data_IF_907926139390
#
_entry.id   IF_907926139390
#
_cell.length_a   1.000
_cell.length_b   1.000
_cell.length_c   1.000
_cell.angle_alpha   90.00
_cell.angle_beta   90.00
_cell.angle_gamma   90.00
#
_symmetry.space_group_name_H-M   'P 1'
#
loop_
_entity.id
_entity.type
_entity.pdbx_description
1 polymer ?
#
# COMPACT_ATOMS: atom_id res chain seq x y z
N UNK A 1 9.99 -6.87 -26.02
CA UNK A 1 8.89 -7.32 -26.20
C UNK A 1 8.09 -6.40 -25.54
N UNK A 2 6.79 -6.55 -26.15
CA UNK A 2 5.94 -5.63 -25.50
C UNK A 2 5.10 -6.83 -25.15
N UNK A 3 4.69 -6.98 -24.06
CA UNK A 3 3.89 -7.97 -23.12
C UNK A 3 2.62 -7.91 -23.26
N UNK A 4 1.68 -7.95 -24.00
CA UNK A 4 0.25 -7.83 -24.31
C UNK A 4 -0.47 -8.52 -23.09
N UNK A 5 -0.27 -7.90 -22.09
CA UNK A 5 -1.42 -7.84 -20.81
C UNK A 5 -2.86 -7.51 -21.63
N UNK A 6 -3.82 -8.54 -21.58
CA UNK A 6 -4.74 -8.53 -21.58
C UNK A 6 -5.43 -7.84 -20.83
N UNK A 7 -6.10 -6.74 -20.83
CA UNK A 7 -7.32 -5.70 -19.94
C UNK A 7 -8.01 -7.40 -18.98
N UNK A 8 -8.32 -6.61 -17.89
CA UNK A 8 -8.81 -7.49 -16.41
C UNK A 8 -9.34 -6.02 -15.19
N UNK A 9 -10.04 -6.38 -14.61
CA UNK A 9 -11.08 -5.96 -14.09
C UNK A 9 -11.24 -6.80 -13.27
N UNK A 10 -10.20 -5.81 -11.85
CA UNK A 10 -11.00 -6.61 -10.42
C UNK A 10 -11.74 -6.01 -9.76
N UNK A 11 -13.19 -6.17 -9.12
CA UNK A 11 -13.77 -5.69 -8.23
C UNK A 11 -14.24 -6.54 -7.26
N UNK A 12 -14.82 -5.75 -6.81
CA UNK A 12 -16.09 -6.24 -5.22
C UNK A 12 -17.36 -5.47 -5.39
N UNK A 13 -18.10 -7.02 -5.51
CA UNK A 13 -19.92 -6.89 -5.23
C UNK A 13 -20.41 -7.64 -4.40
N UNK A 14 -21.00 -7.01 -3.14
CA UNK A 14 -21.99 -7.90 -2.06
C UNK A 14 -20.67 -8.76 -1.56
N UNK A 15 -19.47 -8.18 -1.25
CA UNK A 15 -18.48 -8.51 -0.34
C UNK A 15 -18.03 -9.80 -0.91
N UNK A 16 -17.66 -9.56 -2.15
CA UNK A 16 -17.27 -10.85 -3.15
C UNK A 16 -16.49 -10.18 -4.03
N UNK A 17 -15.46 -10.46 -4.61
CA UNK A 17 -14.32 -10.17 -5.12
C UNK A 17 -14.36 -10.91 -6.65
N UNK A 18 -14.04 -9.99 -7.76
CA UNK A 18 -14.60 -10.79 -8.79
C UNK A 18 -13.28 -10.60 -9.73
N UNK A 19 -13.01 -11.30 -10.80
CA UNK A 19 -12.31 -10.78 -12.01
C UNK A 19 -12.58 -10.74 -13.24
N UNK A 20 -13.00 -9.67 -14.25
CA UNK A 20 -13.49 -9.75 -15.60
C UNK A 20 -12.18 -9.68 -16.20
N UNK A 21 -12.22 -10.48 -17.43
CA UNK A 21 -11.62 -10.94 -18.23
C UNK A 21 -11.77 -9.58 -19.66
N UNK A 22 -11.54 -9.40 -20.42
CA UNK A 22 -11.15 -9.04 -21.95
C UNK A 22 -12.19 -9.96 -22.81
N UNK A 23 -12.51 -10.95 -22.26
CA UNK A 23 -13.76 -11.97 -23.30
C UNK A 23 -14.80 -11.71 -22.33
N UNK A 24 -15.43 -11.14 -21.16
CA UNK A 24 -16.00 -10.70 -20.45
C UNK A 24 -16.34 -12.35 -19.47
N UNK A 25 -15.35 -12.92 -19.33
CA UNK A 25 -15.45 -14.25 -18.55
C UNK A 25 -15.16 -13.50 -17.32
N UNK A 26 -16.34 -13.62 -16.35
CA UNK A 26 -16.20 -13.50 -14.84
C UNK A 26 -15.99 -14.99 -13.97
N UNK A 27 -14.69 -14.05 -13.39
CA UNK A 27 -14.57 -15.33 -12.56
C UNK A 27 -14.82 -15.01 -11.20
N UNK A 28 -15.39 -15.64 -10.15
CA UNK A 28 -15.32 -15.30 -8.75
C UNK A 28 -14.18 -15.89 -7.68
N UNK A 29 -13.24 -15.05 -7.35
CA UNK A 29 -12.56 -15.09 -6.60
C UNK A 29 -12.38 -15.23 -5.21
N UNK A 30 -13.18 -14.22 -4.01
CA UNK A 30 -13.29 -15.00 -3.08
C UNK A 30 -14.37 -14.05 -2.27
N UNK A 31 -15.02 -14.79 -1.05
CA UNK A 31 -16.25 -14.12 -0.53
C UNK A 31 -15.74 -13.25 0.72
N UNK A 32 -16.59 -12.87 1.23
CA UNK A 32 -16.37 -11.79 2.84
C UNK A 32 -15.02 -10.91 2.19
N UNK A 33 -15.53 -10.31 1.53
CA UNK A 33 -14.28 -9.38 0.90
C UNK A 33 -14.91 -8.16 1.42
N UNK A 34 -13.61 -7.02 2.64
CA UNK A 34 -14.25 -5.98 2.79
C UNK A 34 -13.50 -4.68 2.27
N UNK A 35 -12.20 -5.09 2.09
CA UNK A 35 -11.20 -4.34 0.94
C UNK A 35 -10.40 -5.14 0.33
N UNK A 36 -10.11 -4.51 -0.84
CA UNK A 36 -8.82 -4.78 -1.44
C UNK A 36 -7.67 -3.86 -2.38
N UNK A 37 -6.96 -4.30 -3.00
CA UNK A 37 -5.92 -3.93 -4.18
C UNK A 37 -5.34 -4.63 -4.68
N UNK A 38 -5.05 -4.34 -5.60
CA UNK A 38 -4.28 -5.32 -7.24
C UNK A 38 -3.57 -4.74 -7.43
N UNK A 39 -2.19 -5.44 -8.50
CA UNK A 39 -1.42 -4.52 -9.16
C UNK A 39 -0.82 -5.79 -9.70
N UNK A 40 -0.31 -5.88 -10.71
CA UNK A 40 -0.02 -6.64 -11.19
C UNK A 40 1.94 -6.55 -12.05
N UNK A 41 2.84 -7.68 -11.41
CA UNK A 41 4.08 -8.09 -11.66
C UNK A 41 4.63 -7.94 -12.95
N UNK A 42 6.14 -8.33 -13.06
CA UNK A 42 6.85 -7.91 -14.90
C UNK A 42 6.31 -9.21 -15.40
N UNK A 43 5.59 -10.32 -15.04
CA UNK A 43 5.78 -11.46 -15.23
C UNK A 43 4.14 -11.99 -15.68
N UNK A 44 3.41 -10.35 -15.59
CA UNK A 44 2.21 -10.78 -16.16
C UNK A 44 0.71 -11.39 -14.82
N UNK A 45 1.64 -11.87 -13.52
CA UNK A 45 0.98 -12.16 -12.19
C UNK A 45 0.15 -11.10 -11.89
N UNK A 46 -1.21 -10.79 -12.00
CA UNK A 46 -2.18 -10.24 -11.11
C UNK A 46 -2.04 -10.60 -9.92
N UNK A 47 -1.62 -9.67 -8.89
CA UNK A 47 -1.72 -10.05 -7.06
C UNK A 47 -2.61 -9.21 -7.00
N UNK A 48 -3.62 -9.99 -6.09
CA UNK A 48 -4.40 -9.65 -5.55
C UNK A 48 -4.87 -9.39 -3.69
N UNK A 49 -4.45 -8.19 -2.85
CA UNK A 49 -4.33 -8.46 -1.46
C UNK A 49 -6.26 -8.34 -1.06
N UNK A 50 -6.35 -8.80 -0.09
CA UNK A 50 -7.74 -8.63 0.27
C UNK A 50 -7.79 -8.33 2.09
N UNK A 51 -8.33 -7.81 2.30
CA UNK A 51 -9.09 -7.85 3.91
C UNK A 51 -10.34 -8.58 3.89
N UNK A 52 -10.37 -9.68 4.87
CA UNK A 52 -11.59 -10.52 4.95
C UNK A 52 -12.71 -9.87 6.09
N UNK A 53 -13.51 -10.03 6.12
CA UNK A 53 -14.79 -9.41 7.34
C UNK A 53 -14.36 -9.80 8.70
N UNK A 54 -13.24 -11.04 9.06
CA UNK A 54 -12.67 -11.68 10.05
C UNK A 54 -11.19 -10.19 10.32
N UNK A 55 -11.03 -9.77 9.79
CA UNK A 55 -9.85 -8.40 9.48
C UNK A 55 -8.80 -9.55 9.00
N UNK A 56 -8.42 -10.15 8.64
CA UNK A 56 -7.31 -10.80 7.91
C UNK A 56 -6.87 -10.43 6.91
N UNK A 57 -5.72 -9.91 6.23
CA UNK A 57 -4.52 -10.29 5.06
C UNK A 57 -4.56 -11.58 4.42
N UNK A 58 -5.08 -11.82 3.28
CA UNK A 58 -5.30 -12.75 2.28
C UNK A 58 -4.60 -11.62 0.91
N UNK A 59 -3.47 -12.78 0.27
CA UNK A 59 -2.92 -12.86 -1.20
C UNK A 59 -3.51 -13.99 -2.22
N UNK A 60 -4.12 -13.56 -3.13
CA UNK A 60 -4.57 -13.60 -4.01
C UNK A 60 -3.43 -13.54 -4.91
N UNK A 61 -2.98 -14.87 -5.90
CA UNK A 61 -1.99 -14.77 -6.85
C UNK A 61 -2.98 -15.62 -8.44
N UNK A 62 -3.06 -14.43 -9.22
CA UNK A 62 -4.10 -14.90 -10.54
C UNK A 62 -2.68 -14.87 -11.91
N UNK A 63 -3.34 -15.68 -12.19
CA UNK A 63 -2.66 -15.98 -13.94
C UNK A 63 -3.27 -16.91 -14.84
N UNK A 64 -3.67 -16.64 -15.77
CA UNK A 64 -4.66 -17.56 -16.94
C UNK A 64 -5.61 -18.40 -16.23
N UNK A 65 -6.80 -17.55 -15.71
CA UNK A 65 -7.97 -17.98 -14.93
C UNK A 65 -7.62 -19.28 -13.92
N UNK A 66 -6.01 -19.55 -13.09
CA UNK A 66 -5.98 -19.77 -12.30
C UNK A 66 -5.34 -19.13 -10.82
N UNK A 67 -6.10 -19.25 -10.47
CA UNK A 67 -5.88 -18.54 -8.82
C UNK A 67 -5.20 -19.64 -7.85
N UNK A 68 -4.09 -18.93 -7.31
CA UNK A 68 -4.05 -19.17 -5.89
C UNK A 68 -3.91 -18.50 -4.55
N UNK A 69 -4.41 -18.98 -3.89
CA UNK A 69 -4.36 -17.95 -2.25
C UNK A 69 -3.45 -18.91 -1.17
N UNK A 70 -3.48 -17.31 -0.78
CA UNK A 70 -2.74 -17.75 0.94
C UNK A 70 -3.25 -16.60 1.56
N UNK A 71 -3.82 -17.23 3.37
CA UNK A 71 -3.63 -16.85 3.78
C UNK A 71 -2.36 -15.90 4.69
N UNK A 72 -2.31 -14.67 4.71
CA UNK A 72 -1.31 -14.29 5.88
C UNK A 72 -1.45 -13.99 6.92
N UNK A 73 -2.04 -12.53 7.26
CA UNK A 73 -1.71 -12.57 9.16
C UNK A 73 -3.40 -11.88 9.26
N UNK A 74 -3.80 -11.79 10.84
CA UNK A 74 -4.47 -10.72 10.68
C UNK A 74 -4.35 -9.23 11.13
N UNK A 75 -4.81 -8.60 10.50
CA UNK A 75 -4.19 -7.05 10.68
C UNK A 75 -5.24 -5.69 10.96
N UNK A 76 -6.40 -5.98 10.71
CA UNK A 76 -7.12 -5.08 12.09
C UNK A 76 -8.37 -6.37 12.89
N UNK A 77 -8.67 -5.48 14.35
CA UNK A 77 -9.87 -6.21 14.72
C UNK A 77 -11.10 -5.82 14.47
N UNK A 78 -11.63 -4.72 14.54
CA UNK A 78 -12.51 -3.64 13.91
C UNK A 78 -12.21 -3.37 12.21
N UNK A 79 -12.66 -3.85 11.52
CA UNK A 79 -12.96 -3.25 9.60
C UNK A 79 -13.59 -2.45 9.42
N UNK A 80 -14.36 -1.97 10.11
CA UNK A 80 -14.94 -0.34 10.29
C UNK A 80 -14.07 0.63 9.94
N UNK A 81 -12.88 0.59 10.88
CA UNK A 81 -11.82 1.35 11.32
C UNK A 81 -11.02 1.43 9.67
N UNK A 82 -10.97 0.56 9.26
CA UNK A 82 -10.40 0.96 7.93
C UNK A 82 -10.56 1.69 6.79
N UNK A 83 -9.61 2.59 6.36
CA UNK A 83 -9.99 3.73 5.29
C UNK A 83 -9.77 4.00 4.14
N UNK A 84 -8.18 2.63 3.71
CA UNK A 84 -7.99 2.48 2.25
C UNK A 84 -6.65 1.44 2.53
N UNK A 85 -6.43 0.92 1.45
CA UNK A 85 -5.74 -0.35 1.41
C UNK A 85 -4.86 0.02 -0.04
N UNK A 86 -3.56 0.22 -0.30
CA UNK A 86 -2.87 0.16 -1.17
C UNK A 86 -1.54 -0.86 -1.21
N UNK A 87 -1.48 -1.35 -2.70
CA UNK A 87 -0.56 -2.42 -2.93
C UNK A 87 0.38 -1.97 -3.88
N UNK A 88 1.52 -1.86 -3.63
CA UNK A 88 3.20 -1.84 -4.37
C UNK A 88 3.83 -2.93 -4.67
N UNK A 89 4.43 -3.27 -6.10
CA UNK A 89 5.52 -4.22 -6.08
C UNK A 89 6.54 -3.67 -6.98
N UNK A 90 7.28 -3.96 -6.36
CA UNK A 90 8.97 -3.09 -5.76
C UNK A 90 10.00 -4.59 -5.54
N UNK A 91 10.87 -4.86 -6.99
CA UNK A 91 11.49 -5.45 -6.70
C UNK A 91 11.36 -7.23 -6.64
N UNK A 92 10.27 -7.13 -6.97
CA UNK A 92 9.09 -8.58 -7.08
C UNK A 92 8.70 -8.53 -5.55
N UNK A 93 9.15 -7.88 -4.45
CA UNK A 93 8.39 -7.75 -3.05
C UNK A 93 7.29 -6.86 -3.04
N UNK A 94 5.73 -8.21 -2.53
CA UNK A 94 4.57 -6.62 -2.05
C UNK A 94 4.60 -6.10 -0.87
N UNK A 95 4.07 -4.93 -1.37
CA UNK A 95 4.35 -4.07 -0.17
C UNK A 95 2.73 -3.21 0.05
N UNK A 96 1.95 -3.93 0.83
CA UNK A 96 0.73 -3.53 1.25
C UNK A 96 0.96 -2.65 2.04
N UNK A 97 -0.08 -1.01 1.90
CA UNK A 97 0.04 -0.35 2.79
C UNK A 97 -1.68 0.04 3.42
N UNK A 98 -2.01 -0.61 4.49
CA UNK A 98 -3.27 -0.29 5.26
C UNK A 98 -3.37 0.91 6.04
N UNK A 99 -4.57 1.34 5.68
CA UNK A 99 -4.57 2.80 6.66
C UNK A 99 -5.74 2.40 7.60
N UNK A 100 -5.99 3.00 8.95
CA UNK A 100 -6.96 2.60 9.93
C UNK A 100 -6.97 3.76 10.62
N UNK A 101 -8.33 4.68 11.25
CA UNK A 101 -8.53 5.41 11.76
C UNK A 101 -8.81 5.34 13.62
N UNK A 102 -8.13 5.74 13.67
CA UNK A 102 -7.93 5.79 15.44
C UNK A 102 -9.61 5.45 16.05
N UNK A 103 -9.82 4.48 16.86
CA UNK A 103 -11.14 4.18 17.36
C UNK A 103 -11.53 5.51 18.98
N UNK A 104 -10.29 6.00 19.17
CA UNK A 104 -9.90 6.67 20.33
C UNK A 104 -9.77 8.07 19.74
N UNK A 105 -9.22 8.33 18.86
CA UNK A 105 -9.12 10.05 19.03
C UNK A 105 -9.29 10.34 17.44
N UNK A 106 -10.53 11.52 16.86
CA UNK A 106 -10.82 12.03 15.71
C UNK A 106 -9.71 12.40 15.06
N UNK A 107 -9.80 11.60 13.55
CA UNK A 107 -8.70 12.51 13.05
C UNK A 107 -6.68 11.86 13.19
N UNK A 108 -6.83 11.19 13.99
CA UNK A 108 -5.62 10.08 14.04
C UNK A 108 -5.65 9.14 13.20
N UNK A 109 -4.36 8.40 12.48
CA UNK A 109 -4.91 6.90 11.81
C UNK A 109 -3.15 6.68 12.06
N UNK A 110 -3.72 5.07 11.51
CA UNK A 110 -2.67 4.07 11.75
C UNK A 110 -2.10 3.68 10.43
N UNK A 111 -0.57 3.74 10.03
CA UNK A 111 -0.19 3.37 8.65
C UNK A 111 0.09 1.96 9.16
N UNK A 112 -0.12 0.75 8.65
CA UNK A 112 0.26 -0.51 8.50
C UNK A 112 1.03 -0.98 6.93
N UNK A 113 2.15 -0.98 7.06
CA UNK A 113 2.65 -1.35 6.16
C UNK A 113 3.77 -3.31 6.29
N UNK A 114 2.77 -4.00 5.44
CA UNK A 114 3.22 -5.24 5.19
C UNK A 114 3.75 -5.33 3.85
N UNK A 115 5.30 -6.26 3.95
CA UNK A 115 6.49 -6.00 3.36
C UNK A 115 6.50 -8.16 2.76
N UNK A 116 6.25 -8.85 1.62
CA UNK A 116 6.48 -9.69 1.84
C UNK A 116 6.62 -10.56 0.31
N UNK A 117 7.21 -11.31 0.25
CA UNK A 117 7.78 -12.46 -1.13
C UNK A 117 6.60 -13.16 -1.33
N UNK A 118 5.56 -12.99 -2.90
CA UNK A 118 4.76 -14.34 -3.11
C UNK A 118 5.42 -15.73 -3.20
N UNK A 119 6.68 -15.90 -2.70
CA UNK A 119 7.96 -16.98 -3.41
C UNK A 119 8.26 -17.62 -2.05
N UNK A 120 8.09 -17.06 -0.88
CA UNK A 120 8.34 -17.87 0.84
C UNK A 120 7.46 -16.92 1.50
N UNK A 121 6.16 -16.22 1.47
CA UNK A 121 5.85 -15.58 1.99
C UNK A 121 6.07 -15.34 3.57
N UNK A 122 7.39 -14.87 3.59
CA UNK A 122 8.14 -14.40 4.57
C UNK A 122 7.77 -12.46 4.74
N UNK A 123 7.25 -12.64 6.07
CA UNK A 123 6.51 -11.19 6.01
C UNK A 123 6.95 -10.29 7.34
N UNK A 124 7.36 -9.07 6.55
CA UNK A 124 7.22 -8.32 7.45
C UNK A 124 6.10 -7.23 8.00
N UNK A 125 6.49 -6.57 9.17
CA UNK A 125 5.22 -5.70 9.29
C UNK A 125 5.75 -4.66 10.29
N UNK A 126 5.01 -3.95 9.80
CA UNK A 126 5.46 -1.92 10.46
C UNK A 126 4.51 -1.69 10.73
N UNK A 127 4.79 -0.66 11.83
CA UNK A 127 3.46 0.01 12.27
C UNK A 127 3.95 1.60 11.88
N UNK A 128 2.91 2.96 11.58
CA UNK A 128 3.39 4.44 12.06
C UNK A 128 1.79 4.58 12.44
N UNK A 129 2.10 5.13 14.00
CA UNK A 129 0.91 5.37 14.77
C UNK A 129 0.92 6.83 14.94
N UNK A 130 0.04 7.85 15.15
CA UNK A 130 -0.22 9.00 15.74
C UNK A 130 -0.02 9.79 14.39
N UNK A 131 -0.43 9.15 13.28
CA UNK A 131 -0.75 10.20 12.10
C UNK A 131 -2.14 10.78 12.09
N UNK A 132 -1.32 12.51 11.66
CA UNK A 132 -2.60 13.35 11.62
C UNK A 132 -3.04 13.73 10.00
N UNK A 133 -4.34 14.21 9.99
CA UNK A 133 -4.91 14.50 8.43
C UNK A 133 -4.34 15.38 8.38
N UNK A 134 -4.09 15.99 7.02
CA UNK A 134 -4.05 17.19 6.76
C UNK A 134 -5.02 17.37 5.35
N UNK A 135 -5.68 18.62 5.43
CA UNK A 135 -6.45 18.52 4.35
C UNK A 135 -7.10 16.52 3.99
N UNK A 136 -7.14 16.85 2.56
CA UNK A 136 -7.24 15.21 2.50
C UNK A 136 -6.12 14.07 2.71
N UNK A 137 -4.99 14.26 2.72
CA UNK A 137 -4.02 13.97 2.78
C UNK A 137 -3.76 13.21 4.31
N UNK A 138 -3.58 11.54 4.62
CA UNK A 138 -3.05 11.09 5.71
C UNK A 138 -1.33 10.75 5.75
N UNK A 139 -0.85 10.25 4.39
CA UNK A 139 0.32 10.39 4.16
C UNK A 139 0.76 10.83 2.80
N UNK A 140 2.08 11.07 2.64
CA UNK A 140 2.64 10.98 0.98
C UNK A 140 3.26 9.57 1.11
N UNK A 141 3.67 8.97 -0.30
CA UNK A 141 4.33 8.29 -0.64
C UNK A 141 5.41 8.15 -1.82
N UNK A 142 6.25 8.76 -2.00
CA UNK A 142 6.90 8.68 -2.84
C UNK A 142 8.02 7.01 -3.14
N UNK A 143 8.08 6.72 -4.58
CA UNK A 143 9.45 5.77 -4.40
C UNK A 143 10.64 6.44 -5.60
N UNK A 144 11.73 6.29 -5.04
CA UNK A 144 12.85 6.89 -5.48
C UNK A 144 13.28 6.14 -6.60
N UNK A 145 14.27 6.42 -7.68
CA UNK A 145 14.94 5.93 -8.74
C UNK A 145 15.85 5.13 -8.23
N UNK A 146 16.13 4.42 -6.96
CA UNK A 146 16.98 3.34 -6.25
C UNK A 146 15.68 2.24 -5.87
N UNK A 147 14.40 2.60 -6.20
CA UNK A 147 13.19 1.83 -5.55
C UNK A 147 13.30 2.07 -3.83
N UNK A 148 13.62 3.41 -3.61
CA UNK A 148 12.99 3.30 -1.83
C UNK A 148 11.77 4.03 -1.60
N UNK A 149 10.79 3.58 -0.69
CA UNK A 149 9.64 4.20 -0.33
C UNK A 149 10.28 5.25 0.55
N UNK A 150 9.52 6.60 0.51
CA UNK A 150 9.46 7.72 1.02
C UNK A 150 8.50 7.82 1.62
N UNK A 151 8.28 7.70 2.85
CA UNK A 151 6.41 7.99 3.56
C UNK A 151 6.67 8.91 4.61
N UNK A 152 6.12 10.08 3.87
CA UNK A 152 6.20 11.55 4.53
C UNK A 152 4.43 12.24 4.94
N UNK A 153 4.45 12.14 6.10
CA UNK A 153 3.12 12.38 7.35
C UNK A 153 3.25 12.93 8.39
N UNK A 154 2.22 13.64 8.74
CA UNK A 154 1.76 14.92 9.77
C UNK A 154 1.63 13.89 11.19
N UNK A 155 2.65 14.82 12.32
CA UNK A 155 2.03 14.15 13.61
C UNK A 155 2.13 15.56 14.21
N UNK A 156 1.68 15.20 15.77
CA UNK A 156 1.75 16.04 16.77
C UNK A 156 2.67 15.66 17.92
N UNK A 157 3.23 16.40 18.69
CA UNK A 157 4.64 16.26 19.40
C UNK A 157 3.89 16.67 20.87
N UNK A 158 4.10 15.85 21.66
CA UNK A 158 3.23 16.54 23.11
C UNK A 158 4.17 17.80 23.54
N UNK A 159 3.28 18.80 23.52
CA UNK A 159 3.59 20.12 24.67
C UNK A 159 2.82 21.06 24.39
N UNK A 160 2.83 21.46 23.01
CA UNK A 160 2.19 22.23 22.62
C UNK A 160 0.64 21.52 21.58
N UNK A 161 -0.66 21.12 21.97
CA UNK A 161 -1.60 20.83 21.12
C UNK A 161 -1.75 21.29 19.79
N UNK A 162 -1.10 22.27 19.55
CA UNK A 162 -0.97 23.10 17.81
C UNK A 162 -0.18 23.12 16.72
N UNK A 163 1.07 21.86 17.44
CA UNK A 163 2.56 22.25 16.04
C UNK A 163 2.12 20.51 15.59
N UNK A 164 1.76 20.70 14.49
CA UNK A 164 1.76 19.83 13.55
C UNK A 164 3.13 19.84 12.88
N UNK A 165 3.93 18.87 13.10
CA UNK A 165 5.17 18.18 12.61
C UNK A 165 5.41 17.63 11.69
N UNK A 166 5.62 17.41 10.38
CA UNK A 166 5.83 16.83 9.27
C UNK A 166 7.55 15.96 9.66
N UNK A 167 6.66 14.57 9.18
CA UNK A 167 8.02 13.50 9.56
C UNK A 167 8.41 12.83 8.25
N UNK A 168 9.33 12.62 7.94
CA UNK A 168 9.96 11.60 6.74
C UNK A 168 10.35 10.22 7.45
N UNK A 169 10.11 8.96 6.66
CA UNK A 169 10.63 7.95 6.84
C UNK A 169 10.96 7.32 5.64
N UNK A 170 12.18 6.14 5.36
CA UNK A 170 12.49 6.34 3.95
C UNK A 170 13.05 4.38 4.54
N UNK A 171 12.39 3.53 3.68
CA UNK A 171 12.20 2.20 3.67
C UNK A 171 13.86 1.96 2.65
N UNK A 172 14.35 1.09 4.16
CA UNK A 172 15.63 0.33 3.67
C UNK A 172 15.67 -1.36 3.24
N UNK A 173 15.59 -1.09 2.18
CA UNK A 173 15.63 -2.47 1.15
C UNK A 173 16.21 -3.85 2.07
N UNK A 174 17.38 -3.66 2.18
CA UNK A 174 18.25 -4.50 2.32
C UNK A 174 17.86 -5.20 4.17
N UNK A 175 17.74 -4.02 5.07
CA UNK A 175 17.03 -4.70 6.79
C UNK A 175 15.57 -4.72 6.62
N UNK A 176 14.90 -4.65 5.58
CA UNK A 176 13.44 -4.47 5.75
C UNK A 176 12.79 -3.53 7.01
N UNK A 177 13.71 -2.49 7.34
CA UNK A 177 12.54 -1.41 7.86
C UNK A 177 12.81 -0.05 7.70
N UNK A 178 11.95 0.44 8.81
CA UNK A 178 11.39 2.28 8.28
C UNK A 178 12.72 2.81 8.78
N UNK A 179 13.49 3.79 8.50
CA UNK A 179 14.15 4.75 9.50
C UNK A 179 14.11 6.21 9.39
N UNK A 180 14.02 6.64 10.23
CA UNK A 180 13.78 8.12 10.39
C UNK A 180 14.81 9.13 9.70
N UNK A 181 14.65 9.74 8.66
CA UNK A 181 15.66 10.98 8.13
C UNK A 181 16.05 12.12 9.48
N UNK A 182 15.76 12.33 10.69
CA UNK A 182 16.48 12.85 11.51
C UNK A 182 17.73 11.73 11.93
N UNK A 183 17.87 10.23 11.84
CA UNK A 183 19.37 9.32 12.44
C UNK A 183 20.33 9.68 10.77
N UNK A 184 19.33 9.93 9.41
CA UNK A 184 20.58 10.13 8.42
C UNK A 184 21.24 11.45 8.87
N UNK A 185 20.98 12.97 9.41
CA UNK A 185 21.46 13.85 9.18
C UNK A 185 22.40 14.36 10.34
N UNK A 186 23.93 14.01 10.45
CA UNK A 186 24.73 14.41 10.91
C UNK A 186 25.14 15.46 10.26
N UNK A 187 25.11 15.20 8.65
CA UNK A 187 25.63 16.51 7.90
C UNK A 187 24.94 16.32 6.74
N UNK A 188 24.28 17.16 6.42
CA UNK A 188 23.73 18.44 5.15
C UNK A 188 22.76 18.83 5.55
N UNK A 189 22.77 20.16 5.14
CA UNK A 189 22.32 21.51 5.61
C UNK A 189 21.33 21.14 4.31
N UNK A 190 20.21 21.20 4.77
CA UNK A 190 18.29 21.76 3.79
C UNK A 190 17.83 20.80 2.65
N UNK A 191 17.14 20.00 3.05
CA UNK A 191 16.16 19.35 2.31
C UNK A 191 14.79 19.95 1.93
N UNK A 192 15.27 21.81 1.72
CA UNK A 192 14.11 22.26 1.47
C UNK A 192 13.83 22.47 0.25
N UNK A 193 14.93 22.03 -1.28
CA UNK A 193 14.01 22.41 -2.63
C UNK A 193 14.51 21.05 -3.39
N UNK A 194 13.63 20.03 -2.57
CA UNK A 194 13.11 18.80 -3.41
C UNK A 194 12.08 19.03 -4.13
N UNK A 195 12.60 19.97 -5.11
CA UNK A 195 11.43 19.98 -6.51
C UNK A 195 10.87 18.15 -7.11
N UNK A 196 10.82 17.22 -6.01
CA UNK A 196 10.18 16.53 -6.82
C UNK A 196 9.15 16.54 -7.71
N UNK A 197 9.09 16.25 -8.94
CA UNK A 197 8.38 16.58 -9.70
C UNK A 197 7.60 14.95 -9.37
N UNK A 198 6.08 15.23 -8.29
CA UNK A 198 5.61 13.97 -7.68
C UNK A 198 5.37 13.11 -8.96
N UNK A 199 5.86 12.19 -9.69
CA UNK A 199 5.26 11.29 -10.37
C UNK A 199 4.01 10.25 -10.31
N UNK A 200 3.48 10.57 -9.14
CA UNK A 200 2.34 10.21 -8.56
C UNK A 200 1.16 11.48 -8.40
N UNK A 201 0.81 11.59 -9.44
CA UNK A 201 -0.24 13.22 -9.61
C UNK A 201 -1.09 12.19 -8.44
N UNK A 202 -1.91 13.68 -7.86
CA UNK A 202 -2.63 13.36 -6.77
C UNK A 202 -3.83 12.29 -7.02
N UNK A 203 -4.09 11.56 -5.82
CA UNK A 203 -5.46 10.66 -5.46
C UNK A 203 -6.31 10.85 -6.53
N UNK A 204 -6.62 9.98 -7.26
CA UNK A 204 -8.26 10.14 -7.36
C UNK A 204 -8.40 8.61 -8.53
N UNK A 205 -9.48 7.88 -7.97
CA UNK A 205 -10.20 6.68 -8.81
C UNK A 205 -8.98 5.49 -8.87
N UNK A 206 -9.32 4.28 -7.95
CA UNK A 206 -9.12 2.85 -8.44
C UNK A 206 -9.22 2.72 -10.02
N UNK A 207 -8.36 2.68 -10.69
CA UNK A 207 -8.15 2.62 -12.36
C UNK A 207 -6.87 1.77 -12.28
N UNK A 208 -6.48 0.60 -11.95
CA UNK A 208 -5.17 -0.31 -12.76
C UNK A 208 -4.41 -0.15 -13.76
N UNK A 209 -4.24 1.05 -14.12
CA UNK A 209 -3.45 1.48 -15.12
C UNK A 209 -2.20 1.13 -14.74
N UNK A 210 -1.76 0.87 -15.80
CA UNK A 210 -0.40 -0.30 -16.04
C UNK A 210 0.58 1.22 -16.19
N UNK A 211 1.27 2.22 -14.94
CA UNK A 211 2.13 2.70 -14.70
C UNK A 211 3.42 2.19 -14.64
N UNK A 212 4.07 2.31 -16.29
CA UNK A 212 5.35 1.83 -16.21
C UNK A 212 6.30 3.07 -16.10
N UNK A 213 6.87 2.83 -14.68
CA UNK A 213 7.98 3.59 -14.43
C UNK A 213 9.23 3.55 -15.70
N UNK A 214 9.43 4.37 -16.43
CA UNK A 214 10.31 4.44 -17.06
C UNK A 214 11.83 4.13 -16.59
N UNK A 215 12.36 3.25 -17.80
CA UNK A 215 13.70 2.86 -17.42
C UNK A 215 14.97 4.32 -17.29
#
# INVERSE_FOLDING_TARGET
MINNIKPFYVYEENNSLFIKNINEKIDKISNNVISYCANFDDNNFIHICTIDTKGKLIHFMYKDGKVRRRSLCKVCNNTNSLKNMRLFIIQNILNVFLVEESPIKDNYYRVSHYNFSPSNYHLHKYHINNIVKNGECIYRLNIDNMSNMILTYNSIVNNNRSDINTKTLIFNYSNKKWVSTHNLFRSSKTFYDFKSASTIKDDIFEYCYSINYKN
#
